data_IF_765069560290
#
_entry.id   IF_765069560290
#
_cell.length_a   1.000
_cell.length_b   1.000
_cell.length_c   1.000
_cell.angle_alpha   90.00
_cell.angle_beta   90.00
_cell.angle_gamma   90.00
#
_symmetry.space_group_name_H-M   'P 1'
#
loop_
_entity.id
_entity.type
_entity.pdbx_description
1 polymer ?
#
# COMPACT_ATOMS: atom_id res chain seq x y z
N UNK A 1 11.91 44.25 52.91
CA UNK A 1 13.33 43.73 52.62
C UNK A 1 13.07 42.18 52.38
N UNK A 2 12.77 41.68 53.66
CA UNK A 2 12.53 40.49 53.77
C UNK A 2 11.36 39.41 52.79
N UNK A 3 10.38 39.95 52.70
CA UNK A 3 9.40 39.32 51.91
C UNK A 3 10.33 39.32 50.38
N UNK A 4 11.11 40.07 49.73
CA UNK A 4 11.83 39.84 48.87
C UNK A 4 12.90 38.91 48.46
N UNK A 5 13.42 38.85 49.94
CA UNK A 5 14.33 37.15 49.95
C UNK A 5 13.71 35.89 49.72
N UNK A 6 12.16 36.32 50.68
CA UNK A 6 11.69 34.41 50.71
C UNK A 6 11.19 34.14 49.26
N UNK A 7 10.63 35.40 48.62
CA UNK A 7 10.49 35.09 47.28
C UNK A 7 11.23 34.54 46.33
N UNK A 8 12.91 35.30 46.17
CA UNK A 8 13.81 35.03 45.46
C UNK A 8 14.17 33.28 46.11
N UNK A 9 13.87 32.85 46.87
CA UNK A 9 14.49 31.58 47.55
C UNK A 9 13.48 30.34 46.77
N UNK A 10 12.27 31.27 46.85
CA UNK A 10 10.90 30.06 46.25
C UNK A 10 11.02 30.06 44.87
N UNK A 11 11.55 31.40 44.12
CA UNK A 11 11.52 31.20 42.77
C UNK A 11 12.73 29.95 42.25
N UNK A 12 13.93 30.42 43.15
CA UNK A 12 15.01 29.43 42.62
C UNK A 12 14.91 28.18 42.70
N UNK A 13 14.38 27.58 44.24
CA UNK A 13 13.63 26.76 44.57
C UNK A 13 12.78 25.62 43.41
N UNK A 14 12.29 26.53 43.04
CA UNK A 14 11.03 26.12 42.03
C UNK A 14 11.82 25.76 40.83
N UNK A 15 12.73 26.43 40.71
CA UNK A 15 13.95 26.46 38.88
C UNK A 15 14.04 25.75 39.09
N UNK A 16 14.88 24.98 40.40
CA UNK A 16 15.87 24.32 40.35
C UNK A 16 14.83 22.63 40.66
N UNK A 17 13.47 22.61 41.06
CA UNK A 17 12.79 21.53 41.12
C UNK A 17 12.32 21.38 39.91
N UNK A 18 11.84 22.25 38.83
CA UNK A 18 11.72 21.85 37.47
C UNK A 18 12.55 21.55 36.74
N UNK A 19 13.98 21.88 37.17
CA UNK A 19 15.07 21.44 35.94
C UNK A 19 14.98 19.85 36.36
N UNK A 20 14.88 19.59 37.65
CA UNK A 20 15.16 17.97 38.07
C UNK A 20 14.07 17.25 37.79
N UNK A 21 12.80 17.57 37.86
CA UNK A 21 11.31 16.99 37.16
C UNK A 21 11.65 16.47 35.07
N UNK A 22 12.31 17.83 35.18
CA UNK A 22 12.74 17.63 33.51
C UNK A 22 13.66 16.34 33.38
N UNK A 23 14.67 16.34 34.24
CA UNK A 23 15.89 15.74 33.86
C UNK A 23 15.66 14.32 34.40
N UNK A 24 15.01 13.57 35.21
CA UNK A 24 14.33 12.90 35.67
C UNK A 24 13.42 12.10 34.24
N UNK A 25 12.14 13.21 33.69
CA UNK A 25 11.70 12.81 32.79
C UNK A 25 12.55 12.18 31.73
N UNK A 26 13.47 13.24 31.44
CA UNK A 26 14.51 12.45 29.80
C UNK A 26 15.21 10.92 30.67
N UNK A 27 15.49 11.02 31.30
CA UNK A 27 16.14 10.06 32.10
C UNK A 27 14.93 8.64 31.88
N UNK A 28 13.97 8.75 31.77
CA UNK A 28 13.13 7.62 32.32
C UNK A 28 12.46 7.94 30.58
N UNK A 29 12.62 8.81 29.75
CA UNK A 29 12.52 8.35 28.32
C UNK A 29 13.58 8.05 28.14
N UNK A 30 14.89 7.49 27.93
CA UNK A 30 15.78 7.59 27.85
C UNK A 30 16.26 5.81 28.23
N UNK A 31 15.95 5.25 28.94
CA UNK A 31 15.72 4.36 29.68
C UNK A 31 14.95 3.24 28.79
N UNK A 32 13.82 4.62 28.67
CA UNK A 32 12.48 3.43 27.99
C UNK A 32 12.75 3.14 26.30
N UNK A 33 13.34 4.04 25.81
CA UNK A 33 13.87 3.51 24.74
C UNK A 33 15.15 2.94 24.26
N UNK A 34 15.91 3.23 25.37
CA UNK A 34 17.47 1.91 25.37
C UNK A 34 16.80 0.61 25.51
N UNK A 35 16.10 0.22 26.69
CA UNK A 35 15.26 -1.11 26.72
C UNK A 35 15.26 -1.30 25.18
N UNK A 36 14.04 -0.79 24.65
CA UNK A 36 13.47 -0.81 23.31
C UNK A 36 14.35 -1.33 22.46
N UNK A 37 15.35 -0.49 22.54
CA UNK A 37 16.83 -0.82 20.97
C UNK A 37 17.56 -2.09 21.50
N UNK A 38 17.85 -2.58 23.37
CA UNK A 38 18.20 -3.85 23.44
C UNK A 38 17.00 -5.14 23.36
N UNK A 39 16.23 -5.01 23.18
CA UNK A 39 15.35 -5.88 22.88
C UNK A 39 15.17 -6.48 21.55
N UNK A 40 15.11 -4.78 20.53
CA UNK A 40 15.32 -4.87 18.86
C UNK A 40 16.86 -5.53 18.75
N UNK A 41 17.93 -5.20 19.43
CA UNK A 41 19.18 -6.00 19.16
C UNK A 41 18.59 -7.33 19.49
N UNK A 42 18.47 -7.92 20.89
CA UNK A 42 18.40 -9.22 20.84
C UNK A 42 17.21 -9.75 19.74
N UNK A 43 16.44 -9.41 19.21
CA UNK A 43 15.55 -10.27 18.31
C UNK A 43 16.36 -10.32 17.11
N UNK A 44 17.29 -8.95 16.77
CA UNK A 44 18.10 -9.61 15.49
C UNK A 44 19.21 -10.61 15.40
N UNK A 45 19.51 -10.37 16.75
CA UNK A 45 20.58 -11.38 16.99
C UNK A 45 19.99 -13.35 17.14
N UNK A 46 18.67 -12.92 17.72
CA UNK A 46 18.04 -14.32 17.86
C UNK A 46 17.61 -14.94 16.13
N UNK A 47 17.55 -13.80 15.18
CA UNK A 47 17.73 -13.63 13.72
C UNK A 47 18.40 -14.43 13.23
N UNK A 48 19.51 -13.79 13.40
CA UNK A 48 20.96 -14.22 12.85
C UNK A 48 21.50 -15.71 13.80
N UNK A 49 20.85 -15.70 14.82
CA UNK A 49 21.29 -17.48 14.94
C UNK A 49 20.59 -18.29 14.04
N UNK A 50 21.40 -19.23 13.23
CA UNK A 50 20.62 -19.58 12.13
C UNK A 50 19.48 -20.74 12.84
N UNK A 51 17.94 -20.68 12.21
CA UNK A 51 17.38 -21.17 12.75
C UNK A 51 17.00 -22.79 12.02
N UNK A 52 16.34 -23.20 12.57
CA UNK A 52 16.34 -25.24 12.26
C UNK A 52 16.71 -25.59 10.80
N UNK A 53 16.06 -24.48 9.93
CA UNK A 53 16.60 -24.56 8.52
C UNK A 53 17.59 -24.92 8.20
N UNK A 54 19.17 -24.16 8.60
CA UNK A 54 20.69 -24.62 8.41
C UNK A 54 21.02 -26.45 9.10
N UNK A 55 20.32 -26.18 10.20
CA UNK A 55 20.68 -27.77 10.58
C UNK A 55 19.84 -29.06 9.61
N UNK A 56 18.40 -28.53 9.41
CA UNK A 56 17.72 -29.01 8.63
C UNK A 56 18.50 -29.22 7.00
N UNK A 57 19.13 -28.40 6.16
CA UNK A 57 19.80 -28.11 5.15
C UNK A 57 20.78 -29.30 5.06
N UNK A 58 21.73 -29.44 6.43
CA UNK A 58 23.22 -29.73 6.95
C UNK A 58 22.24 -31.50 7.16
N UNK A 59 21.29 -31.59 7.61
CA UNK A 59 21.03 -32.86 7.97
C UNK A 59 20.21 -33.55 6.40
N UNK A 60 19.60 -32.90 6.02
CA UNK A 60 19.24 -33.07 4.31
C UNK A 60 20.11 -32.94 3.13
N UNK A 61 21.73 -32.59 3.49
CA UNK A 61 22.73 -32.54 2.39
C UNK A 61 23.51 -33.66 2.77
N UNK A 62 23.79 -34.11 4.72
CA UNK A 62 23.98 -35.61 4.87
C UNK A 62 23.90 -36.78 4.18
N UNK A 63 22.48 -36.50 4.30
CA UNK A 63 21.19 -37.85 3.83
C UNK A 63 21.65 -37.69 2.05
N UNK A 64 21.55 -36.54 1.41
CA UNK A 64 21.77 -36.46 0.04
C UNK A 64 23.10 -35.80 -0.16
N UNK A 65 24.06 -36.80 -0.49
CA UNK A 65 25.53 -36.24 -0.59
C UNK A 65 25.87 -35.03 -1.99
N UNK A 66 24.27 -34.51 -3.22
CA UNK A 66 24.58 -34.33 -4.33
C UNK A 66 24.09 -32.78 -4.01
N UNK A 67 24.51 -31.96 -2.78
CA UNK A 67 23.73 -30.57 -2.97
C UNK A 67 25.45 -29.89 -2.26
N UNK A 68 25.79 -29.68 -3.31
CA UNK A 68 27.18 -28.41 -3.07
C UNK A 68 26.69 -27.10 -2.74
N UNK A 69 26.64 -26.07 -1.86
CA UNK A 69 26.83 -24.87 -2.16
C UNK A 69 28.13 -24.00 -2.97
N UNK A 70 27.24 -23.41 -3.73
CA UNK A 70 28.41 -22.79 -4.75
C UNK A 70 29.05 -21.17 -4.12
N UNK A 71 29.95 -21.81 -3.95
CA UNK A 71 31.35 -20.79 -3.65
C UNK A 71 31.22 -19.41 -4.91
N UNK A 72 31.13 -18.32 -4.64
CA UNK A 72 31.87 -17.05 -5.17
C UNK A 72 32.97 -17.09 -5.25
N UNK A 73 33.78 -17.24 -6.29
CA UNK A 73 34.69 -16.43 -6.60
C UNK A 73 35.52 -16.44 -8.55
N UNK A 74 35.88 -15.45 -8.90
CA UNK A 74 36.31 -14.75 -10.00
C UNK A 74 37.26 -15.57 -11.15
N UNK A 75 37.22 -15.50 -12.50
CA UNK A 75 37.89 -16.27 -13.16
C UNK A 75 40.05 -16.25 -13.46
N UNK A 76 39.91 -17.43 -13.27
CA UNK A 76 41.22 -17.35 -14.08
C UNK A 76 41.81 -19.11 -14.30
N UNK A 77 41.91 -18.41 -15.47
CA UNK A 77 43.23 -19.31 -15.99
C UNK A 77 43.53 -21.21 -16.19
N UNK A 78 43.59 -21.64 -16.92
CA UNK A 78 44.33 -22.89 -17.74
C UNK A 78 44.67 -24.23 -17.32
N UNK A 79 44.79 -25.11 -18.48
CA UNK A 79 44.94 -26.38 -18.25
C UNK A 79 45.25 -27.36 -17.37
N UNK A 80 44.26 -28.23 -17.90
CA UNK A 80 44.34 -29.75 -18.30
C UNK A 80 44.37 -30.92 -17.27
N UNK A 81 43.81 -31.98 -17.43
CA UNK A 81 44.16 -33.51 -16.73
C UNK A 81 42.95 -34.03 -17.26
N UNK A 82 42.82 -35.49 -18.15
CA UNK A 82 41.99 -36.41 -18.26
C UNK A 82 41.81 -37.07 -17.32
N UNK A 83 40.60 -37.63 -16.61
CA UNK A 83 40.49 -38.62 -15.70
C UNK A 83 39.09 -39.25 -16.37
N UNK A 84 39.72 -40.46 -16.51
CA UNK A 84 38.31 -41.71 -17.12
C UNK A 84 37.09 -41.77 -16.57
N UNK A 85 36.18 -41.94 -17.62
CA UNK A 85 34.70 -42.62 -17.49
C UNK A 85 34.49 -42.85 -16.25
N UNK A 86 33.65 -42.14 -15.66
CA UNK A 86 32.31 -42.80 -14.45
C UNK A 86 31.29 -41.81 -15.13
N UNK A 87 30.23 -42.88 -16.10
CA UNK A 87 29.02 -42.76 -16.26
C UNK A 87 28.73 -42.49 -14.83
N UNK A 88 28.45 -40.78 -14.52
CA UNK A 88 27.40 -40.49 -13.98
C UNK A 88 26.44 -40.30 -14.65
N UNK A 89 25.07 -40.94 -14.86
CA UNK A 89 24.01 -40.72 -14.93
C UNK A 89 23.50 -39.15 -14.68
N UNK A 90 23.57 -38.40 -15.47
CA UNK A 90 23.39 -37.31 -15.28
C UNK A 90 22.25 -36.95 -14.50
N UNK A 91 22.44 -36.02 -13.20
CA UNK A 91 21.35 -36.24 -12.28
C UNK A 91 20.49 -34.97 -13.21
N UNK A 92 18.67 -35.55 -12.90
CA UNK A 92 18.24 -34.41 -13.96
C UNK A 92 18.38 -33.13 -13.52
N UNK A 93 18.78 -31.99 -14.78
CA UNK A 93 19.19 -31.20 -14.32
C UNK A 93 17.71 -30.51 -13.84
N UNK A 94 17.80 -29.88 -12.61
CA UNK A 94 16.97 -29.35 -11.61
C UNK A 94 16.07 -28.30 -12.71
N UNK A 95 15.08 -28.31 -12.73
CA UNK A 95 14.01 -27.32 -13.61
C UNK A 95 13.83 -25.88 -12.79
N UNK A 96 14.64 -25.57 -13.42
CA UNK A 96 14.94 -23.89 -12.58
C UNK A 96 13.69 -23.04 -12.92
N UNK A 97 12.59 -23.03 -12.78
CA UNK A 97 11.67 -21.93 -13.21
C UNK A 97 12.39 -20.45 -12.74
N UNK A 98 12.79 -20.45 -14.01
CA UNK A 98 13.16 -18.57 -13.27
C UNK A 98 11.78 -18.19 -14.52
N UNK A 99 11.38 -17.01 -13.33
CA UNK A 99 9.95 -15.83 -13.99
C UNK A 99 10.82 -15.19 -15.40
N UNK A 100 9.87 -15.76 -16.34
CA UNK A 100 10.40 -15.30 -17.55
C UNK A 100 10.66 -13.60 -17.63
N UNK A 101 10.01 -12.97 -16.86
CA UNK A 101 9.62 -11.12 -16.85
C UNK A 101 9.60 -11.11 -15.56
N UNK A 102 9.97 -9.82 -14.98
CA UNK A 102 9.06 -9.00 -13.69
C UNK A 102 7.83 -8.45 -14.11
N UNK A 103 7.18 -9.47 -12.81
CA UNK A 103 5.71 -9.50 -13.26
C UNK A 103 4.95 -8.14 -12.71
N UNK A 104 5.93 -7.31 -12.08
CA UNK A 104 5.57 -6.16 -11.38
C UNK A 104 6.52 -5.03 -11.43
N UNK A 105 6.13 -3.21 -12.04
CA UNK A 105 6.73 -2.64 -11.36
C UNK A 105 6.95 -2.23 -10.34
N UNK A 106 7.70 -1.57 -9.85
CA UNK A 106 8.11 -0.93 -8.59
C UNK A 106 6.80 -0.17 -8.22
N UNK A 107 6.30 0.87 -9.18
CA UNK A 107 5.19 1.63 -8.62
C UNK A 107 3.90 0.77 -8.47
N UNK A 108 3.65 0.02 -9.05
CA UNK A 108 2.48 -1.23 -9.36
C UNK A 108 2.74 -1.70 -8.19
N UNK A 109 3.90 -2.35 -7.67
CA UNK A 109 3.96 -3.11 -6.10
C UNK A 109 3.78 -2.41 -5.13
N UNK A 110 4.15 -0.84 -4.57
CA UNK A 110 4.04 -0.17 -4.00
C UNK A 110 2.83 0.41 -3.77
N UNK A 111 2.30 0.85 -4.56
CA UNK A 111 0.70 0.97 -4.72
C UNK A 111 -0.32 -0.16 -4.11
N UNK A 112 0.00 -1.72 -4.56
CA UNK A 112 -0.99 -2.63 -3.87
C UNK A 112 -0.57 -2.56 -3.01
N UNK A 113 0.79 -3.02 -2.48
CA UNK A 113 0.97 -2.71 -0.72
C UNK A 113 0.11 -1.39 -0.21
N UNK A 114 -0.13 -0.33 -0.79
CA UNK A 114 -0.57 0.37 -0.09
C UNK A 114 -1.69 0.26 -0.17
N UNK A 115 -2.75 0.02 -1.29
CA UNK A 115 -4.07 -0.43 -1.46
C UNK A 115 -4.03 -1.49 0.00
N UNK A 116 -3.49 -2.58 -0.59
CA UNK A 116 -3.87 -3.81 0.68
C UNK A 116 -3.79 -3.12 2.43
N UNK A 117 -3.22 -1.85 2.55
CA UNK A 117 -3.36 -2.04 3.96
C UNK A 117 -4.24 -0.74 4.24
N UNK A 118 -4.48 0.23 3.33
CA UNK A 118 -6.33 0.84 3.17
C UNK A 118 -7.08 0.15 2.74
N UNK A 119 -7.02 -0.58 2.28
CA UNK A 119 -8.70 -1.58 2.21
C UNK A 119 -9.59 -1.99 3.71
N UNK A 120 -10.50 -2.56 3.76
CA UNK A 120 -10.69 -2.78 5.15
C UNK A 120 -10.83 -4.24 4.75
N UNK A 121 -11.46 -4.83 5.96
CA UNK A 121 -11.11 -6.28 6.42
C UNK A 121 -12.58 -6.72 5.49
N UNK A 122 -12.25 -7.55 4.73
CA UNK A 122 -13.56 -8.04 3.45
C UNK A 122 -13.70 -7.20 2.44
N UNK A 123 -12.34 -6.54 1.56
CA UNK A 123 -12.38 -5.98 0.09
C UNK A 123 -10.84 -6.47 0.02
N UNK A 124 -10.97 -7.03 -1.68
CA UNK A 124 -10.21 -8.18 -2.38
C UNK A 124 -9.52 -6.80 -2.97
N UNK A 125 -8.22 -6.81 -3.43
CA UNK A 125 -7.41 -6.43 -4.48
C UNK A 125 -7.40 -7.21 -5.16
N UNK A 126 -8.08 -6.84 -6.79
CA UNK A 126 -7.49 -7.70 -7.98
C UNK A 126 -6.58 -7.08 -8.44
N UNK A 127 -5.61 -7.72 -9.03
CA UNK A 127 -4.28 -6.95 -10.17
C UNK A 127 -4.72 -6.87 -11.65
N UNK A 128 -4.29 -6.48 -12.56
CA UNK A 128 -4.50 -6.37 -14.41
C UNK A 128 -5.28 -7.24 -14.50
N UNK A 129 -7.04 -6.87 -13.74
CA UNK A 129 -7.86 -8.06 -14.63
C UNK A 129 -8.75 -7.20 -16.01
N UNK A 130 -8.89 -7.82 -16.55
CA UNK A 130 -9.57 -8.08 -17.88
C UNK A 130 -10.87 -7.42 -17.28
N UNK A 131 -11.58 -6.50 -18.48
CA UNK A 131 -12.79 -5.65 -18.49
C UNK A 131 -13.72 -6.96 -18.70
N UNK A 132 -13.55 -7.69 -19.58
CA UNK A 132 -14.51 -9.13 -19.53
C UNK A 132 -14.66 -9.76 -18.64
N UNK A 133 -13.90 -9.38 -18.09
CA UNK A 133 -14.30 -10.37 -16.26
C UNK A 133 -15.23 -10.24 -15.60
N UNK A 134 -15.80 -9.09 -15.73
CA UNK A 134 -16.72 -8.22 -14.88
C UNK A 134 -17.73 -7.40 -16.01
N UNK A 135 -17.55 -7.48 -16.70
CA UNK A 135 -18.60 -6.57 -17.58
C UNK A 135 -18.92 -7.22 -18.40
N UNK A 136 -20.59 -7.27 -19.15
CA UNK A 136 -20.97 -7.89 -19.87
C UNK A 136 -21.97 -6.99 -20.95
N UNK A 137 -21.67 -7.14 -22.34
CA UNK A 137 -22.48 -6.21 -23.00
C UNK A 137 -23.57 -7.23 -23.94
N UNK A 138 -25.12 -6.32 -23.94
CA UNK A 138 -26.15 -6.76 -24.34
C UNK A 138 -26.02 -7.20 -25.67
N UNK A 139 -24.81 -7.24 -26.20
CA UNK A 139 -24.81 -7.55 -28.01
C UNK A 139 -24.02 -9.27 -27.60
N UNK A 140 -22.88 -9.64 -26.76
CA UNK A 140 -22.20 -10.89 -26.61
C UNK A 140 -21.18 -10.43 -27.30
N UNK A 141 -20.54 -9.16 -27.74
CA UNK A 141 -19.33 -9.14 -28.11
C UNK A 141 -18.44 -8.63 -26.70
N UNK A 142 -17.48 -9.49 -26.65
CA UNK A 142 -16.44 -9.42 -25.19
C UNK A 142 -14.99 -8.97 -25.74
N UNK A 143 -14.40 -9.23 -27.11
CA UNK A 143 -14.05 -9.56 -27.70
C UNK A 143 -12.62 -8.43 -27.21
N UNK A 144 -13.41 -7.51 -27.43
CA UNK A 144 -12.64 -5.91 -27.43
C UNK A 144 -12.39 -5.56 -26.04
N UNK A 145 -12.88 -5.82 -24.82
CA UNK A 145 -12.83 -5.95 -23.44
C UNK A 145 -11.91 -6.80 -22.81
N UNK A 146 -11.73 -8.42 -23.84
CA UNK A 146 -10.50 -9.07 -23.31
C UNK A 146 -8.80 -8.46 -23.07
N UNK A 147 -8.78 -7.79 -23.78
CA UNK A 147 -7.82 -7.01 -24.17
C UNK A 147 -7.48 -5.82 -23.74
N UNK A 148 -8.82 -5.43 -22.81
CA UNK A 148 -8.40 -4.08 -21.95
C UNK A 148 -8.47 -4.36 -20.45
N UNK A 149 -7.65 -4.02 -19.78
CA UNK A 149 -7.48 -4.25 -18.12
C UNK A 149 -7.36 -3.06 -17.69
N UNK A 150 -8.15 -3.32 -15.91
CA UNK A 150 -8.01 -2.34 -15.35
C UNK A 150 -6.54 -2.40 -14.47
N UNK A 151 -5.63 -1.65 -13.93
CA UNK A 151 -4.19 -2.07 -12.92
C UNK A 151 -5.02 -2.65 -11.72
N UNK A 152 -5.59 -2.22 -11.21
CA UNK A 152 -6.47 -2.57 -9.61
C UNK A 152 -7.73 -2.44 -9.61
N UNK A 153 -8.38 -3.78 -9.49
CA UNK A 153 -10.12 -3.86 -9.34
C UNK A 153 -10.26 -4.29 -7.72
N UNK A 154 -10.79 -3.71 -6.97
CA UNK A 154 -11.76 -3.72 -5.37
C UNK A 154 -12.65 -4.30 -5.79
N UNK A 155 -13.10 -5.76 -4.79
CA UNK A 155 -14.43 -5.97 -5.30
C UNK A 155 -14.52 -6.74 -3.58
N UNK A 156 -15.56 -6.93 -3.15
CA UNK A 156 -15.98 -6.98 -2.03
C UNK A 156 -15.37 -8.75 -1.97
N UNK A 157 -15.36 -9.53 -0.74
CA UNK A 157 -15.10 -11.02 -0.50
C UNK A 157 -15.16 -12.43 -0.56
N UNK A 158 -16.70 -11.75 -0.27
CA UNK A 158 -17.95 -12.89 -0.22
C UNK A 158 -18.41 -13.21 -1.04
N UNK A 159 -18.98 -11.97 -2.18
CA UNK A 159 -19.53 -12.16 -3.50
C UNK A 159 -18.87 -11.40 -5.03
N UNK A 160 -17.28 -11.64 -4.64
CA UNK A 160 -17.06 -10.74 -5.55
C UNK A 160 -17.29 -9.81 -6.67
N UNK A 161 -18.44 -8.46 -5.89
CA UNK A 161 -18.70 -7.59 -7.01
C UNK A 161 -17.92 -6.81 -6.33
N UNK A 162 -18.00 -5.95 -7.75
CA UNK A 162 -16.73 -4.93 -7.93
C UNK A 162 -17.64 -3.97 -7.00
N UNK A 163 -16.52 -2.99 -6.41
CA UNK A 163 -16.68 -1.61 -5.55
C UNK A 163 -16.74 -0.33 -6.40
N UNK A 164 -14.77 -1.02 -7.02
CA UNK A 164 -14.47 0.31 -7.90
C UNK A 164 -13.33 0.29 -8.68
N UNK A 165 -12.26 0.64 -9.58
CA UNK A 165 -11.51 0.25 -10.20
C UNK A 165 -10.14 1.46 -9.58
N UNK A 166 -8.79 0.76 -9.33
CA UNK A 166 -7.45 1.63 -9.66
C UNK A 166 -7.17 1.85 -10.47
N UNK A 167 -6.53 2.95 -11.15
CA UNK A 167 -5.86 3.22 -12.20
C UNK A 167 -4.48 4.16 -12.15
N UNK A 168 -3.41 4.17 -12.32
CA UNK A 168 -2.10 4.89 -12.76
C UNK A 168 -2.93 5.84 -13.94
N UNK A 169 -2.48 6.94 -13.56
CA UNK A 169 -2.68 8.61 -14.81
C UNK A 169 -0.72 8.50 -15.79
N UNK A 170 -0.98 8.00 -16.67
CA UNK A 170 -0.16 8.26 -17.42
C UNK A 170 -0.14 10.15 -18.28
N UNK A 171 0.72 10.34 -17.69
CA UNK A 171 1.05 11.84 -18.51
C UNK A 171 1.98 11.76 -20.27
N UNK A 172 2.15 10.78 -20.35
CA UNK A 172 2.76 10.48 -21.77
C UNK A 172 2.34 10.52 -22.81
N UNK A 173 2.76 10.77 -24.14
CA UNK A 173 1.85 11.47 -25.13
C UNK A 173 1.88 9.89 -25.86
N UNK A 174 2.27 8.85 -25.83
CA UNK A 174 2.00 7.98 -26.59
C UNK A 174 0.73 6.27 -25.53
N UNK A 175 0.26 6.61 -24.59
CA UNK A 175 -0.48 6.09 -23.43
C UNK A 175 -1.84 6.39 -23.55
N UNK A 176 -2.56 7.46 -24.45
CA UNK A 176 -3.75 7.79 -24.13
C UNK A 176 -4.82 7.10 -24.24
N UNK A 177 -5.04 5.88 -24.99
CA UNK A 177 -6.31 5.02 -25.51
C UNK A 177 -6.25 3.90 -24.30
N UNK A 178 -5.83 3.67 -23.65
CA UNK A 178 -6.27 2.63 -22.79
C UNK A 178 -6.83 2.98 -21.60
N UNK A 179 -6.82 4.12 -21.01
CA UNK A 179 -7.22 5.01 -19.66
C UNK A 179 -8.35 5.69 -20.20
N UNK A 180 -8.93 5.67 -21.18
CA UNK A 180 -9.83 6.63 -21.43
C UNK A 180 -11.09 5.72 -22.12
N UNK A 181 -10.58 4.53 -22.16
CA UNK A 181 -11.83 3.61 -23.00
C UNK A 181 -12.08 2.60 -21.25
N UNK A 182 -11.41 2.48 -20.30
CA UNK A 182 -11.33 1.92 -19.11
C UNK A 182 -12.15 2.66 -18.23
N UNK A 183 -11.99 4.06 -18.49
CA UNK A 183 -12.85 5.36 -17.55
C UNK A 183 -14.22 5.55 -18.53
N UNK A 184 -14.41 5.35 -20.13
CA UNK A 184 -15.81 5.07 -20.22
C UNK A 184 -16.78 3.74 -19.94
N UNK A 185 -15.92 2.67 -20.28
CA UNK A 185 -16.41 1.62 -19.38
C UNK A 185 -17.17 1.53 -17.94
N UNK A 186 -16.60 2.11 -17.08
CA UNK A 186 -16.90 2.40 -15.63
C UNK A 186 -17.83 3.19 -15.75
N UNK A 187 -17.93 4.68 -16.16
CA UNK A 187 -18.88 5.07 -16.49
C UNK A 187 -20.26 4.54 -16.79
N UNK A 188 -20.28 3.85 -17.73
CA UNK A 188 -21.59 2.74 -18.88
C UNK A 188 -22.08 2.12 -17.50
N UNK A 189 -20.91 1.68 -16.55
CA UNK A 189 -22.02 0.62 -15.90
C UNK A 189 -21.75 1.22 -14.23
N UNK A 190 -21.69 2.58 -14.59
CA UNK A 190 -21.67 3.04 -12.97
C UNK A 190 -21.29 3.14 -11.73
N UNK A 191 -19.73 2.54 -11.96
CA UNK A 191 -18.96 2.31 -10.93
C UNK A 191 -17.64 3.63 -11.04
N UNK A 192 -16.80 3.73 -9.51
CA UNK A 192 -16.21 4.47 -9.82
C UNK A 192 -15.39 3.99 -9.89
N UNK A 193 -13.85 5.03 -11.01
CA UNK A 193 -12.64 4.64 -11.17
C UNK A 193 -12.31 5.84 -10.36
N UNK A 194 -11.00 5.66 -9.65
CA UNK A 194 -10.00 6.42 -9.04
C UNK A 194 -8.29 6.78 -9.56
N UNK A 195 -8.41 7.65 -9.88
CA UNK A 195 -6.89 7.71 -10.56
C UNK A 195 -6.27 8.31 -9.77
N UNK A 196 -4.73 7.71 -10.13
CA UNK A 196 -3.53 8.33 -9.48
C UNK A 196 -2.18 8.47 -10.18
N UNK A 197 -1.45 8.97 -9.81
CA UNK A 197 -0.43 9.49 -10.27
C UNK A 197 0.42 8.30 -10.57
N UNK A 198 1.02 7.91 -11.95
CA UNK A 198 2.42 7.49 -12.03
C UNK A 198 3.67 7.51 -10.57
N UNK A 199 3.33 7.32 -9.79
CA UNK A 199 4.41 8.03 -8.59
C UNK A 199 4.79 6.90 -7.55
N UNK A 200 5.86 6.99 -6.85
CA UNK A 200 6.25 6.21 -5.72
C UNK A 200 5.70 7.31 -4.25
N UNK A 201 5.81 8.04 -4.25
CA UNK A 201 5.66 9.48 -3.39
C UNK A 201 4.04 9.42 -2.85
N UNK A 202 3.11 8.48 -3.54
CA UNK A 202 1.55 8.48 -2.76
C UNK A 202 1.56 8.16 -1.32
N UNK A 203 1.03 9.08 -0.72
CA UNK A 203 1.06 8.50 0.78
C UNK A 203 -0.32 7.86 0.94
N UNK A 204 -0.04 6.60 1.96
CA UNK A 204 -1.58 6.66 2.73
C UNK A 204 -2.78 7.96 3.10
N UNK A 205 -2.77 8.56 3.23
CA UNK A 205 -3.34 9.12 3.58
C UNK A 205 -4.25 9.88 2.29
N UNK A 206 -3.36 9.88 1.26
CA UNK A 206 -4.01 10.35 -0.12
C UNK A 206 -4.32 9.43 -0.34
N UNK A 207 -4.65 8.04 -0.53
CA UNK A 207 -5.20 6.75 -1.05
C UNK A 207 -6.36 6.75 -0.44
N UNK A 208 -6.68 7.06 1.03
CA UNK A 208 -7.79 6.97 2.35
C UNK A 208 -8.49 7.82 1.47
N UNK A 209 -8.30 9.37 1.85
CA UNK A 209 -9.20 10.44 1.01
C UNK A 209 -9.96 10.01 0.00
N UNK A 210 -9.42 9.34 -1.09
CA UNK A 210 -10.07 9.24 -2.24
C UNK A 210 -10.80 7.99 -1.98
N UNK A 211 -10.13 7.13 -1.03
CA UNK A 211 -10.61 5.39 -1.50
C UNK A 211 -11.65 5.18 -0.24
N UNK A 212 -11.88 5.94 0.57
CA UNK A 212 -13.23 5.71 1.57
C UNK A 212 -14.26 6.00 1.42
N UNK A 213 -14.58 7.03 0.49
CA UNK A 213 -15.70 7.98 0.51
C UNK A 213 -16.49 6.89 -0.77
N UNK A 214 -15.66 5.74 -1.36
CA UNK A 214 -16.34 4.48 -2.03
C UNK A 214 -16.35 3.07 -0.96
N UNK A 215 -15.24 3.08 -0.53
CA UNK A 215 -15.97 1.70 0.42
C UNK A 215 -16.68 1.84 1.39
N UNK A 216 -16.61 2.80 2.29
CA UNK A 216 -17.40 3.09 3.63
C UNK A 216 -18.88 3.08 3.13
N UNK A 217 -19.33 3.03 1.81
CA UNK A 217 -20.52 3.56 1.43
C UNK A 217 -20.63 4.71 1.37
N UNK A 218 -20.52 5.70 -0.04
CA UNK A 218 -22.04 6.15 0.15
C UNK A 218 -23.02 5.93 1.57
N UNK A 219 -22.76 6.85 2.90
CA UNK A 219 -23.95 7.93 2.31
C UNK A 219 -23.46 8.93 1.38
N UNK A 220 -23.67 8.76 0.04
CA UNK A 220 -24.20 9.67 -0.61
C UNK A 220 -25.48 9.98 -0.08
N UNK A 221 -24.55 11.52 0.90
CA UNK A 221 -25.83 11.86 1.94
C UNK A 221 -26.94 12.40 1.30
N UNK A 222 -27.90 11.69 1.44
CA UNK A 222 -28.95 11.75 0.31
C UNK A 222 -29.49 12.88 0.49
N UNK A 223 -29.80 13.89 -0.93
CA UNK A 223 -30.35 15.22 -0.15
C UNK A 223 -31.67 15.36 0.40
N UNK A 224 -31.65 16.11 1.61
CA UNK A 224 -32.92 15.64 2.93
C UNK A 224 -33.91 16.49 2.32
N UNK A 225 -34.14 18.02 0.89
CA UNK A 225 -34.96 17.40 0.36
C UNK A 225 -35.85 16.68 -0.69
N UNK A 226 -34.82 15.82 -1.60
CA UNK A 226 -35.35 15.70 -2.78
C UNK A 226 -34.92 13.37 -2.70
N UNK A 227 -33.93 13.30 -1.61
CA UNK A 227 -33.06 12.08 -1.77
C UNK A 227 -32.57 11.72 -2.42
N UNK A 228 -32.29 13.12 -3.72
CA UNK A 228 -30.87 13.24 -4.91
C UNK A 228 -29.83 12.84 -4.70
N UNK A 229 -28.84 12.34 -5.42
CA UNK A 229 -27.11 12.99 -5.38
C UNK A 229 -26.85 14.61 -5.15
N UNK A 230 -25.66 14.37 -3.72
CA UNK A 230 -25.20 15.43 -3.96
C UNK A 230 -23.78 15.28 -4.15
N UNK A 231 -23.00 16.77 -4.05
CA UNK A 231 -21.76 17.04 -4.48
C UNK A 231 -20.76 17.69 -2.99
N UNK A 232 -19.43 17.87 -3.26
CA UNK A 232 -19.15 18.81 -2.17
C UNK A 232 -18.48 19.73 -2.83
N UNK A 233 -19.10 21.17 -2.00
CA UNK A 233 -18.85 22.52 -2.85
C UNK A 233 -17.98 23.43 -0.93
N UNK A 234 -16.82 24.06 -1.79
CA UNK A 234 -16.66 24.80 -0.62
C UNK A 234 -17.04 26.53 -0.97
N UNK A 235 -17.14 27.02 0.44
CA UNK A 235 -17.80 28.25 0.24
C UNK A 235 -16.44 29.29 -0.14
N UNK A 236 -16.51 30.31 -1.40
CA UNK A 236 -16.06 31.37 -1.34
C UNK A 236 -16.15 32.63 -0.82
N UNK A 237 -17.29 33.03 -0.46
CA UNK A 237 -17.59 34.09 0.04
C UNK A 237 -18.33 34.05 1.32
N UNK A 238 -18.52 34.90 2.46
CA UNK A 238 -19.20 35.42 3.51
C UNK A 238 -18.79 34.62 5.09
N UNK A 239 -19.18 34.65 5.87
CA UNK A 239 -18.98 34.26 7.24
C UNK A 239 -17.93 33.00 7.69
N UNK A 240 -18.28 31.63 6.31
CA UNK A 240 -18.38 30.80 6.29
C UNK A 240 -17.11 30.09 4.91
N UNK A 241 -16.41 31.02 4.70
CA UNK A 241 -15.37 30.62 3.45
C UNK A 241 -14.71 30.37 3.90
N UNK A 242 -13.98 29.03 3.09
CA UNK A 242 -12.98 28.50 2.94
C UNK A 242 -14.30 26.52 3.71
N UNK A 243 -14.71 26.35 4.25
CA UNK A 243 -15.73 25.60 4.66
C UNK A 243 -16.10 24.63 3.39
N UNK A 244 -15.81 23.26 3.31
CA UNK A 244 -16.52 22.82 2.86
C UNK A 244 -18.19 22.05 3.15
N UNK A 245 -19.01 21.76 2.39
CA UNK A 245 -20.41 21.39 2.29
C UNK A 245 -21.03 20.65 1.52
N UNK A 246 -22.00 19.72 1.26
CA UNK A 246 -22.50 18.60 0.60
C UNK A 246 -24.07 20.08 0.18
N UNK A 247 -23.77 19.76 -1.47
CA UNK A 247 -25.01 20.35 -2.05
C UNK A 247 -25.74 19.41 -3.03
N UNK A 248 -27.44 19.55 -3.20
CA UNK A 248 -27.58 18.73 -4.14
C UNK A 248 -27.32 19.32 -5.74
N UNK A 249 -27.20 18.57 -6.50
CA UNK A 249 -26.67 18.14 -7.64
C UNK A 249 -28.14 18.81 -8.19
N UNK A 250 -29.23 18.92 -8.33
CA UNK A 250 -30.81 19.82 -9.16
C UNK A 250 -30.58 21.47 -7.98
N UNK A 251 -29.45 21.58 -7.54
CA UNK A 251 -29.56 23.25 -6.82
C UNK A 251 -29.48 23.86 -8.50
N UNK A 252 -30.52 24.95 -8.28
CA UNK A 252 -31.44 25.70 -7.45
C UNK A 252 -32.59 25.24 -7.32
N UNK A 253 -33.14 24.35 -7.66
CA UNK A 253 -34.51 23.99 -8.13
C UNK A 253 -34.71 22.96 -6.65
N UNK A 254 -33.85 21.85 -6.29
CA UNK A 254 -33.58 21.66 -5.10
C UNK A 254 -32.49 22.65 -3.97
N UNK A 255 -32.99 22.96 -2.89
CA UNK A 255 -31.96 23.91 -2.09
C UNK A 255 -31.10 22.47 -0.74
N UNK A 256 -31.64 21.15 -1.02
CA UNK A 256 -30.52 19.99 0.35
C UNK A 256 -29.05 21.22 0.23
N UNK A 257 -28.98 21.07 1.59
CA UNK A 257 -27.64 21.64 1.57
C UNK A 257 -27.41 20.99 3.19
N UNK A 258 -26.07 20.14 3.20
CA UNK A 258 -25.43 19.51 4.60
C UNK A 258 -24.00 20.11 5.02
N UNK A 259 -24.39 19.50 6.32
CA UNK A 259 -22.62 20.27 6.73
C UNK A 259 -21.84 18.19 6.14
N UNK A 260 -20.48 18.45 5.24
CA UNK A 260 -19.67 17.93 5.21
C UNK A 260 -18.75 17.24 6.65
#
# INVERSE_FOLDING_TARGET
MKGFFFFVVIITGFVLLLRYLRKREVESFMESDMADFQTFRQTHEVLKKPEPIIARAEAYAAINPGVIEIKKDSPGADAGVKADSLILVDAPEPILHLLKSDSFDEVTRNMLVLLGKVAPRGVLVLLNVPLSEFVKTDTGETSNLASIKVTYLLCDATGLEVICGVQHRDVGATGRQPIDHVKSVFGDIGLPLLEFPVSNDISEHEVRDKLDPVLLGSEVQACPGCAGSMTIRKAIKGKRAGRIFWVCNDFPTCRGVTKA
#
